data_IF_970812411072
#
_entry.id   IF_970812411072
#
_cell.length_a   1.000
_cell.length_b   1.000
_cell.length_c   1.000
_cell.angle_alpha   90.00
_cell.angle_beta   90.00
_cell.angle_gamma   90.00
#
_symmetry.space_group_name_H-M   'P 1'
#
loop_
_entity.id
_entity.type
_entity.pdbx_description
1 polymer ?
#
# COMPACT_ATOMS: atom_id res chain seq x y z
N UNK A 1 -23.67 -73.75 -0.99
CA UNK A 1 -22.39 -73.76 -2.21
C UNK A 1 -22.77 -72.36 -3.29
N UNK A 2 -23.93 -72.42 -3.85
CA UNK A 2 -24.02 -72.11 -4.59
C UNK A 2 -24.25 -70.40 -4.60
N UNK A 3 -25.16 -70.11 -3.02
CA UNK A 3 -25.09 -68.64 -2.90
C UNK A 3 -23.77 -67.58 -2.69
N UNK A 4 -22.89 -68.52 -1.64
CA UNK A 4 -21.21 -68.05 -1.97
C UNK A 4 -20.70 -67.84 -2.63
N UNK A 5 -20.76 -68.40 -3.78
CA UNK A 5 -20.39 -68.20 -5.24
C UNK A 5 -20.83 -67.02 -6.06
N UNK A 6 -22.07 -66.65 -5.67
CA UNK A 6 -22.58 -65.55 -6.45
C UNK A 6 -22.44 -64.21 -5.58
N UNK A 7 -22.04 -64.42 -4.38
CA UNK A 7 -21.51 -63.28 -3.60
C UNK A 7 -19.69 -63.37 -3.75
N UNK A 8 -19.51 -64.45 -3.91
CA UNK A 8 -17.85 -64.06 -3.94
C UNK A 8 -17.74 -62.58 -5.70
N UNK A 9 -18.46 -63.80 -7.11
CA UNK A 9 -18.75 -62.84 -7.78
C UNK A 9 -19.16 -61.43 -7.58
N UNK A 10 -20.05 -61.19 -6.95
CA UNK A 10 -20.26 -59.63 -6.67
C UNK A 10 -19.13 -58.81 -5.87
N UNK A 11 -18.55 -59.24 -4.79
CA UNK A 11 -17.31 -58.49 -4.39
C UNK A 11 -16.54 -58.65 -5.31
N UNK A 12 -15.85 -59.22 -6.06
CA UNK A 12 -14.78 -59.35 -7.05
C UNK A 12 -15.36 -57.90 -8.06
N UNK A 13 -16.75 -58.33 -8.55
CA UNK A 13 -17.30 -57.01 -9.26
C UNK A 13 -16.72 -55.76 -9.32
N UNK A 14 -17.24 -55.54 -7.79
CA UNK A 14 -17.23 -54.35 -6.50
C UNK A 14 -16.10 -53.78 -6.49
N UNK A 15 -14.89 -55.00 -6.09
CA UNK A 15 -13.77 -54.91 -6.07
C UNK A 15 -12.54 -54.04 -7.07
N UNK A 16 -13.05 -54.79 -8.52
CA UNK A 16 -13.04 -53.66 -9.84
C UNK A 16 -13.23 -52.88 -10.04
N UNK A 17 -14.58 -52.21 -9.92
CA UNK A 17 -15.30 -51.21 -9.75
C UNK A 17 -14.35 -50.07 -8.72
N UNK A 18 -14.25 -50.10 -8.43
CA UNK A 18 -13.69 -49.40 -7.14
C UNK A 18 -12.26 -49.27 -7.28
N UNK A 19 -11.61 -49.89 -7.66
CA UNK A 19 -9.93 -49.95 -8.43
C UNK A 19 -10.20 -48.79 -9.33
N UNK A 20 -10.91 -49.33 -10.54
CA UNK A 20 -11.16 -48.57 -11.69
C UNK A 20 -11.37 -47.03 -11.29
N UNK A 21 -12.30 -46.80 -10.17
CA UNK A 21 -12.72 -45.18 -10.12
C UNK A 21 -11.35 -44.62 -9.14
N UNK A 22 -10.90 -45.75 -8.41
CA UNK A 22 -9.71 -45.11 -7.49
C UNK A 22 -8.69 -44.46 -8.89
N UNK A 23 -7.93 -45.71 -10.09
CA UNK A 23 -6.67 -45.07 -10.95
C UNK A 23 -7.43 -43.72 -11.44
N UNK A 24 -8.77 -43.68 -11.70
CA UNK A 24 -9.33 -42.55 -12.45
C UNK A 24 -8.73 -41.34 -11.98
N UNK A 25 -9.28 -40.88 -10.39
CA UNK A 25 -9.38 -39.94 -9.64
C UNK A 25 -7.47 -39.67 -9.01
N UNK A 26 -6.68 -41.08 -9.15
CA UNK A 26 -5.17 -40.35 -9.18
C UNK A 26 -4.96 -39.77 -10.58
N UNK A 27 -5.25 -40.71 -11.76
CA UNK A 27 -4.61 -39.98 -12.77
C UNK A 27 -5.07 -38.12 -13.36
N UNK A 28 -6.41 -38.13 -12.65
CA UNK A 28 -7.34 -36.57 -12.91
C UNK A 28 -6.13 -35.53 -11.92
N UNK A 29 -6.07 -36.24 -10.59
CA UNK A 29 -5.34 -35.40 -9.42
C UNK A 29 -4.03 -35.06 -10.20
N UNK A 30 -3.09 -36.00 -10.84
CA UNK A 30 -2.10 -36.03 -11.55
C UNK A 30 -2.03 -35.00 -12.42
N UNK A 31 -2.92 -35.29 -13.45
CA UNK A 31 -2.77 -33.97 -14.77
C UNK A 31 -3.33 -32.43 -14.13
N UNK A 32 -3.92 -32.30 -13.29
CA UNK A 32 -4.05 -31.02 -12.18
C UNK A 32 -2.56 -30.73 -11.56
N UNK A 33 -2.08 -31.38 -10.89
CA UNK A 33 -1.10 -31.30 -10.49
C UNK A 33 0.67 -30.95 -11.56
N UNK A 34 0.39 -31.57 -12.46
CA UNK A 34 1.33 -31.18 -13.26
C UNK A 34 1.10 -29.34 -14.14
N UNK A 35 -0.34 -29.25 -14.48
CA UNK A 35 -1.07 -27.95 -14.49
C UNK A 35 -0.64 -27.15 -13.92
N UNK A 36 -0.88 -27.44 -12.56
CA UNK A 36 -0.31 -26.49 -11.67
C UNK A 36 1.01 -26.01 -11.42
N UNK A 37 1.69 -26.86 -11.56
CA UNK A 37 3.42 -26.73 -11.30
C UNK A 37 3.73 -25.70 -12.40
N UNK A 38 3.07 -26.40 -13.89
CA UNK A 38 3.01 -25.41 -15.55
C UNK A 38 2.86 -23.82 -14.47
N UNK A 39 1.29 -23.82 -14.23
CA UNK A 39 1.24 -22.49 -14.17
C UNK A 39 1.73 -22.03 -13.26
N UNK A 40 2.11 -22.65 -12.15
CA UNK A 40 3.43 -21.63 -11.03
C UNK A 40 4.62 -21.09 -11.25
N UNK A 41 4.89 -22.07 -12.39
CA UNK A 41 6.66 -22.07 -13.24
C UNK A 41 6.42 -20.42 -13.89
N UNK A 42 5.19 -20.43 -14.82
CA UNK A 42 5.48 -19.64 -15.72
C UNK A 42 5.02 -18.17 -14.64
N UNK A 43 4.37 -18.19 -13.56
CA UNK A 43 4.17 -16.77 -12.65
C UNK A 43 5.48 -16.72 -12.14
N UNK A 44 6.28 -17.45 -11.13
CA UNK A 44 7.43 -17.26 -11.26
C UNK A 44 8.39 -16.64 -11.66
N UNK A 45 9.01 -17.35 -13.20
CA UNK A 45 9.61 -16.11 -14.22
C UNK A 45 8.96 -15.07 -14.49
N UNK A 46 7.71 -14.59 -14.81
CA UNK A 46 7.27 -13.52 -14.51
C UNK A 46 7.24 -12.76 -13.66
N UNK A 47 7.37 -13.07 -12.25
CA UNK A 47 7.64 -12.55 -11.01
C UNK A 47 9.18 -12.04 -11.07
N UNK A 48 10.43 -12.93 -11.30
CA UNK A 48 11.40 -12.26 -11.39
C UNK A 48 11.41 -11.47 -12.69
N UNK A 49 11.17 -11.78 -13.68
CA UNK A 49 11.20 -10.69 -14.95
C UNK A 49 11.08 -9.02 -14.44
N UNK A 50 9.87 -9.01 -13.70
CA UNK A 50 9.61 -7.72 -12.60
C UNK A 50 10.41 -7.37 -11.66
N UNK A 51 11.18 -8.34 -11.20
CA UNK A 51 12.15 -7.53 -10.24
C UNK A 51 13.48 -7.54 -10.80
N UNK A 52 13.58 -8.21 -11.96
CA UNK A 52 14.75 -7.46 -13.04
C UNK A 52 14.72 -5.80 -13.29
N UNK A 53 12.92 -6.00 -13.89
CA UNK A 53 13.21 -4.53 -14.44
C UNK A 53 13.03 -3.42 -13.98
N UNK A 54 12.76 -3.72 -12.90
CA UNK A 54 12.44 -2.69 -11.11
C UNK A 54 13.87 -2.68 -10.70
N UNK A 55 14.88 -3.60 -10.25
CA UNK A 55 16.74 -3.58 -10.54
C UNK A 55 16.95 -2.74 -11.74
N UNK A 56 16.97 -3.03 -12.33
CA UNK A 56 17.45 -2.46 -13.63
C UNK A 56 17.06 -0.46 -13.80
N UNK A 57 15.65 -0.35 -13.66
CA UNK A 57 15.07 0.85 -12.98
C UNK A 57 16.15 2.06 -12.45
N UNK A 58 15.82 1.31 -10.64
CA UNK A 58 16.67 1.65 -9.59
C UNK A 58 17.91 1.89 -9.95
N UNK A 59 19.15 0.97 -10.80
CA UNK A 59 20.42 1.17 -10.72
C UNK A 59 20.67 2.63 -11.56
N UNK A 60 19.52 2.46 -12.91
CA UNK A 60 19.52 3.72 -13.74
C UNK A 60 19.32 4.70 -13.14
N UNK A 61 18.80 4.85 -11.96
CA UNK A 61 18.62 6.04 -11.38
C UNK A 61 19.60 6.71 -10.76
N UNK A 62 20.72 5.57 -10.42
CA UNK A 62 21.56 5.96 -9.04
C UNK A 62 22.42 6.41 -10.37
N UNK A 63 22.54 6.33 -11.54
CA UNK A 63 23.78 6.58 -11.95
C UNK A 63 23.51 7.96 -12.25
N UNK A 64 24.15 8.39 -12.30
CA UNK A 64 24.69 10.39 -12.85
C UNK A 64 24.13 10.56 -13.95
N UNK A 65 23.27 11.24 -14.36
CA UNK A 65 23.16 11.87 -15.52
C UNK A 65 24.16 12.89 -15.89
N UNK A 66 24.71 11.85 -16.99
CA UNK A 66 25.91 12.90 -17.41
C UNK A 66 25.42 13.61 -18.54
N UNK A 67 24.95 15.09 -18.37
CA UNK A 67 25.03 15.74 -19.52
C UNK A 67 26.27 15.68 -20.24
N UNK A 68 26.68 15.72 -21.15
CA UNK A 68 27.93 15.16 -22.16
C UNK A 68 27.35 16.40 -22.31
N UNK A 69 28.24 17.41 -22.50
CA UNK A 69 28.31 18.66 -22.90
C UNK A 69 27.74 19.05 -24.32
N UNK A 70 27.04 19.44 -24.75
CA UNK A 70 26.58 19.52 -25.87
C UNK A 70 27.83 20.16 -27.08
N UNK A 71 27.61 19.56 -28.10
CA UNK A 71 28.76 20.19 -29.22
C UNK A 71 28.67 21.83 -28.61
N UNK A 72 27.54 22.14 -28.85
CA UNK A 72 26.89 23.35 -28.34
C UNK A 72 27.55 24.11 -27.11
N UNK A 73 27.75 23.49 -26.17
CA UNK A 73 28.20 23.66 -24.64
C UNK A 73 29.44 24.26 -24.62
N UNK A 74 29.94 23.72 -25.43
CA UNK A 74 31.70 23.96 -25.74
C UNK A 74 31.96 25.41 -26.85
N UNK A 75 30.87 26.24 -26.02
CA UNK A 75 31.85 27.81 -26.29
C UNK A 75 32.68 28.09 -25.32
N UNK A 76 33.83 28.67 -25.95
CA UNK A 76 35.01 29.60 -25.79
C UNK A 76 34.44 30.52 -25.03
N UNK A 77 34.97 30.55 -23.57
CA UNK A 77 34.99 31.44 -22.65
C UNK A 77 35.03 32.65 -23.07
N UNK A 78 34.32 33.50 -23.56
CA UNK A 78 34.24 35.24 -24.55
C UNK A 78 34.29 36.14 -23.25
N UNK A 79 34.80 35.15 -21.68
CA UNK A 79 34.37 36.45 -20.99
C UNK A 79 36.40 37.31 -20.84
N UNK A 80 36.21 38.49 -20.42
CA UNK A 80 37.70 38.56 -20.61
C UNK A 80 38.59 38.23 -19.14
N UNK A 81 40.08 37.97 -19.30
CA UNK A 81 40.66 37.58 -18.39
C UNK A 81 40.69 37.82 -17.13
N UNK A 82 39.97 39.31 -16.73
CA UNK A 82 39.64 39.92 -15.08
C UNK A 82 38.28 38.64 -14.48
N UNK A 83 37.52 38.22 -15.44
CA UNK A 83 36.43 37.67 -15.02
C UNK A 83 36.16 36.60 -15.41
N UNK A 84 37.40 36.30 -15.95
CA UNK A 84 37.73 34.71 -15.74
C UNK A 84 38.48 34.52 -14.18
N UNK A 85 39.31 34.59 -14.14
CA UNK A 85 40.02 34.89 -12.85
C UNK A 85 39.06 35.33 -11.73
N UNK A 86 38.30 36.28 -11.81
CA UNK A 86 37.58 36.44 -10.29
C UNK A 86 36.34 34.79 -10.13
N UNK A 87 36.27 34.07 -10.77
CA UNK A 87 35.83 32.61 -10.92
C UNK A 87 36.06 31.50 -10.12
N UNK A 88 37.50 31.77 -10.70
CA UNK A 88 38.12 30.44 -9.95
C UNK A 88 38.60 30.81 -8.47
N UNK A 89 38.95 32.29 -8.55
CA UNK A 89 39.70 32.97 -7.13
C UNK A 89 38.57 32.59 -6.15
N UNK A 90 37.19 33.12 -6.51
CA UNK A 90 36.22 33.48 -5.37
C UNK A 90 34.93 32.50 -5.71
N UNK A 91 35.02 31.61 -6.56
CA UNK A 91 33.55 31.00 -7.31
C UNK A 91 32.41 31.10 -5.89
N UNK A 92 31.47 31.57 -7.29
CA UNK A 92 30.09 31.67 -6.88
C UNK A 92 29.78 30.62 -5.83
N UNK A 93 29.62 30.65 -4.23
CA UNK A 93 28.98 29.28 -3.21
C UNK A 93 27.67 29.90 -3.43
N UNK A 94 27.20 28.49 -3.89
CA UNK A 94 25.27 28.83 -3.80
C UNK A 94 24.86 29.00 -1.89
N UNK A 95 24.18 29.44 -2.03
CA UNK A 95 23.89 29.97 -0.85
C UNK A 95 22.92 29.28 -0.62
N UNK A 96 22.77 28.24 1.05
CA UNK A 96 21.86 27.67 0.98
C UNK A 96 20.37 28.09 0.98
N UNK A 97 19.45 27.26 0.05
CA UNK A 97 18.50 27.76 0.45
C UNK A 97 17.70 27.85 2.12
N UNK A 98 16.54 28.87 1.43
CA UNK A 98 16.63 29.38 3.18
C UNK A 98 15.75 28.26 3.94
N UNK A 99 16.15 27.48 4.62
CA UNK A 99 14.93 26.99 5.65
C UNK A 99 13.87 27.28 6.08
N UNK A 100 12.53 27.34 5.55
CA UNK A 100 11.46 27.36 6.21
C UNK A 100 11.40 26.80 7.31
N UNK A 101 11.43 26.88 8.70
CA UNK A 101 11.37 26.21 9.75
C UNK A 101 9.45 26.11 9.57
N UNK A 102 8.83 25.54 9.04
CA UNK A 102 7.81 25.29 9.39
C UNK A 102 7.59 24.77 10.86
N UNK A 103 6.32 24.97 11.33
CA UNK A 103 5.62 24.24 12.68
C UNK A 103 6.01 23.03 12.26
N UNK A 104 7.11 22.14 12.86
CA UNK A 104 7.19 20.76 12.70
C UNK A 104 5.58 19.99 13.23
N UNK A 105 4.62 20.80 13.47
CA UNK A 105 3.21 20.11 13.19
C UNK A 105 3.00 19.48 12.10
N UNK A 106 2.61 18.17 11.89
CA UNK A 106 2.79 17.23 11.04
C UNK A 106 0.90 18.07 10.19
N UNK A 107 1.02 18.05 8.93
CA UNK A 107 -0.18 18.28 7.94
C UNK A 107 -1.44 17.89 8.83
N UNK A 108 -2.71 18.99 9.01
CA UNK A 108 -3.44 18.53 9.20
C UNK A 108 -4.23 17.33 9.21
N UNK A 109 -4.21 16.55 7.57
CA UNK A 109 -4.84 15.92 7.28
C UNK A 109 -4.21 14.18 7.60
N UNK A 110 -3.03 14.54 8.71
CA UNK A 110 -2.29 13.50 8.63
C UNK A 110 -2.66 12.41 10.22
N UNK A 111 -3.33 11.24 10.20
CA UNK A 111 -4.33 10.89 10.93
C UNK A 111 -5.42 11.09 11.41
N UNK A 112 -6.15 11.88 10.79
CA UNK A 112 -7.50 12.26 10.56
C UNK A 112 -8.56 11.50 10.04
N UNK A 113 -7.84 10.81 9.02
CA UNK A 113 -8.93 9.94 8.00
C UNK A 113 -9.27 8.54 8.30
N UNK A 114 -7.86 7.58 8.97
CA UNK A 114 -8.20 6.22 9.49
C UNK A 114 -9.01 6.74 10.90
N UNK A 115 -8.68 7.36 11.81
CA UNK A 115 -9.17 7.70 13.47
C UNK A 115 -10.81 8.26 12.97
N UNK A 116 -11.11 8.86 12.18
CA UNK A 116 -12.58 9.34 12.01
C UNK A 116 -13.49 8.65 11.41
N UNK A 117 -12.69 7.25 10.29
CA UNK A 117 -13.36 5.50 10.22
C UNK A 117 -13.54 4.57 11.36
N UNK A 118 -12.39 4.98 11.96
CA UNK A 118 -12.65 4.04 13.33
C UNK A 118 -13.74 4.70 14.31
N UNK A 119 -13.64 6.08 14.51
CA UNK A 119 -14.83 6.53 15.18
C UNK A 119 -16.23 6.36 14.58
N UNK A 120 -16.62 6.23 12.97
CA UNK A 120 -17.57 5.62 12.72
C UNK A 120 -17.89 4.60 12.62
N UNK A 121 -16.96 3.31 12.60
CA UNK A 121 -17.32 2.26 13.10
C UNK A 121 -17.17 2.19 14.60
N UNK A 122 -16.89 2.74 15.51
CA UNK A 122 -17.30 2.36 16.97
C UNK A 122 -18.97 2.99 17.14
N UNK A 123 -19.26 3.94 16.38
CA UNK A 123 -20.21 4.44 16.82
C UNK A 123 -21.58 3.28 15.86
N UNK A 124 -21.06 2.64 14.72
CA UNK A 124 -22.07 1.63 14.57
C UNK A 124 -22.11 0.55 14.96
N UNK A 125 -21.02 0.23 15.46
CA UNK A 125 -20.76 -1.57 16.38
C UNK A 125 -21.21 -0.96 17.89
N UNK A 126 -21.15 -0.07 18.64
CA UNK A 126 -21.40 0.14 19.47
C UNK A 126 -23.14 0.18 20.16
N UNK A 127 -23.11 -1.13 20.79
CA UNK A 127 -24.81 -1.46 20.22
C UNK A 127 -25.55 -0.10 21.34
N UNK A 128 -26.52 0.10 21.17
CA UNK A 128 -27.33 1.61 21.39
C UNK A 128 -27.60 0.95 23.05
N UNK A 129 -26.87 1.52 24.02
CA UNK A 129 -27.04 1.56 25.46
C UNK A 129 -28.75 2.37 25.56
N UNK A 130 -29.49 1.19 26.29
CA UNK A 130 -31.16 1.89 26.75
C UNK A 130 -30.51 2.80 27.80
N UNK A 131 -30.99 4.25 27.72
CA UNK A 131 -31.08 5.18 28.36
C UNK A 131 -32.43 5.60 29.05
N UNK A 132 -32.37 5.19 30.31
CA UNK A 132 -33.80 5.28 30.90
C UNK A 132 -33.89 6.74 31.26
N UNK A 133 -35.29 7.40 30.68
CA UNK A 133 -35.51 8.38 30.59
C UNK A 133 -36.41 8.83 31.78
N UNK A 134 -35.42 9.15 32.91
CA UNK A 134 -36.19 9.71 33.90
C UNK A 134 -36.28 11.10 33.78
N UNK A 135 -37.66 11.40 33.78
CA UNK A 135 -38.63 12.66 33.41
C UNK A 135 -38.41 13.02 35.45
N UNK A 136 -37.37 13.88 35.21
CA UNK A 136 -37.09 14.61 36.38
C UNK A 136 -38.32 15.99 36.31
N UNK A 137 -39.43 16.33 37.24
CA UNK A 137 -40.33 17.14 36.36
C UNK A 137 -40.23 18.17 36.78
N UNK A 138 -38.74 18.76 37.38
CA UNK A 138 -38.70 19.96 37.91
C UNK A 138 -37.38 20.97 37.87
N UNK A 139 -36.61 20.47 36.49
CA UNK A 139 -35.44 20.67 35.93
C UNK A 139 -35.41 22.44 35.59
N UNK A 140 -35.31 23.46 36.62
CA UNK A 140 -35.15 25.00 35.96
C UNK A 140 -34.81 25.08 34.59
N UNK A 141 -35.59 25.87 33.94
CA UNK A 141 -34.94 26.35 32.44
C UNK A 141 -33.58 26.91 32.50
N UNK A 142 -32.65 26.43 31.14
CA UNK A 142 -31.39 27.35 31.14
C UNK A 142 -31.51 28.36 31.37
N UNK A 143 -30.49 29.00 31.99
CA UNK A 143 -30.25 30.86 32.16
C UNK A 143 -29.86 31.29 30.62
N UNK A 144 -30.23 32.09 30.64
CA UNK A 144 -29.96 33.24 29.19
C UNK A 144 -28.60 33.74 29.28
N UNK A 145 -27.60 33.77 28.69
CA UNK A 145 -26.52 34.29 28.78
C UNK A 145 -26.06 35.30 28.69
N UNK A 146 -25.31 36.01 29.81
CA UNK A 146 -25.17 37.56 30.47
C UNK A 146 -24.59 37.72 29.72
N UNK A 147 -25.39 39.17 28.97
CA UNK A 147 -24.21 39.87 28.05
C UNK A 147 -23.28 40.77 27.89
N UNK A 148 -22.07 40.04 27.49
CA UNK A 148 -20.64 40.64 27.97
C UNK A 148 -20.54 42.47 27.65
N UNK A 149 -20.66 43.39 28.48
CA UNK A 149 -20.34 44.59 28.25
C UNK A 149 -18.61 44.90 28.52
N UNK A 150 -18.50 45.24 27.54
CA UNK A 150 -17.17 46.00 27.36
C UNK A 150 -16.87 47.20 27.93
N UNK A 151 -15.87 47.87 28.65
CA UNK A 151 -15.79 49.60 29.29
C UNK A 151 -15.16 49.71 28.28
N UNK A 152 -15.85 51.26 28.22
CA UNK A 152 -15.26 52.13 27.20
C UNK A 152 -13.72 52.62 27.38
N UNK A 153 -12.90 53.12 27.15
CA UNK A 153 -11.74 53.73 27.66
C UNK A 153 -11.67 55.21 26.43
N UNK A 154 -11.56 55.98 27.72
CA UNK A 154 -11.31 57.54 27.21
C UNK A 154 -10.14 57.26 26.31
#
# INVERSE_FOLDING_TARGET
MQKRKREEERCKKQAMLAGSLAGIVSSELHSHICKLEALKYDLEKRHERQLYDLKELHEREKQPKINVASKFDRHFDRRSYGDRRIIFEKPPVEKPLPIIHGTARPPPEWGRTENEELEQLRKIIEPRKYVEEIKLANVRPPIEPIPLSIPQMD
#
